data_IF_268548694592
#
_entry.id   IF_268548694592
#
_cell.length_a   1.000
_cell.length_b   1.000
_cell.length_c   1.000
_cell.angle_alpha   90.00
_cell.angle_beta   90.00
_cell.angle_gamma   90.00
#
_symmetry.space_group_name_H-M   'P 1'
#
loop_
_entity.id
_entity.type
_entity.pdbx_description
1 polymer ?
#
# COMPACT_ATOMS: atom_id res chain seq x y z
N UNK A 1 -6.58 1.05 -25.40
CA UNK A 1 -5.88 1.20 -23.37
C UNK A 1 -6.22 -0.11 -22.82
N UNK A 2 -5.19 -0.37 -21.95
CA UNK A 2 -5.48 -1.45 -20.70
C UNK A 2 -6.68 -0.81 -19.73
N UNK A 3 -7.37 -1.74 -19.09
CA UNK A 3 -8.04 -1.82 -18.10
C UNK A 3 -7.84 -2.53 -17.02
N UNK A 4 -7.89 -2.18 -15.35
CA UNK A 4 -7.40 -3.08 -14.51
C UNK A 4 -9.00 -2.79 -13.63
N UNK A 5 -9.80 -3.93 -13.16
CA UNK A 5 -10.59 -4.28 -12.47
C UNK A 5 -10.24 -4.90 -10.77
N UNK A 6 -10.45 -4.31 -9.54
CA UNK A 6 -10.05 -4.70 -9.11
C UNK A 6 -10.83 -4.70 -7.30
N UNK A 7 -11.50 -6.02 -7.55
CA UNK A 7 -12.44 -6.13 -5.78
C UNK A 7 -11.81 -5.53 -4.75
N UNK A 8 -12.28 -4.36 -4.12
CA UNK A 8 -11.73 -3.91 -2.63
C UNK A 8 -12.86 -4.27 -1.56
N UNK A 9 -12.68 -3.87 -0.36
CA UNK A 9 -13.70 -2.60 0.61
C UNK A 9 -14.13 -1.98 -0.02
N UNK A 10 -15.28 -1.04 0.16
CA UNK A 10 -15.22 -0.10 0.28
C UNK A 10 -14.80 0.86 1.62
N UNK A 11 -14.82 -0.05 2.97
CA UNK A 11 -13.29 0.95 3.86
C UNK A 11 -12.37 1.04 3.22
N UNK A 12 -11.98 0.11 2.83
CA UNK A 12 -10.18 0.21 2.21
C UNK A 12 -10.28 1.50 0.64
N UNK A 13 -11.38 1.57 0.25
CA UNK A 13 -11.30 2.37 -0.94
C UNK A 13 -11.65 3.85 -0.56
N UNK A 14 -12.60 4.37 0.87
CA UNK A 14 -12.36 5.30 1.33
C UNK A 14 -10.97 5.95 2.16
N UNK A 15 -10.70 5.12 2.74
CA UNK A 15 -9.37 4.88 3.76
C UNK A 15 -8.37 5.58 2.24
N UNK A 16 -7.65 4.75 1.51
CA UNK A 16 -6.99 5.01 0.19
C UNK A 16 -7.26 6.37 -0.37
N UNK A 17 -8.32 6.66 -0.81
CA UNK A 17 -8.75 8.15 -1.39
C UNK A 17 -8.28 8.81 -0.56
N UNK A 18 -9.05 9.49 0.87
CA UNK A 18 -8.83 10.43 1.77
C UNK A 18 -6.79 10.85 2.16
N UNK A 19 -6.12 9.45 1.43
CA UNK A 19 -4.63 9.47 1.91
C UNK A 19 -4.64 9.83 0.64
N UNK A 20 -4.57 9.47 -0.42
CA UNK A 20 -4.24 10.10 -1.95
C UNK A 20 -4.64 11.41 -2.61
N UNK A 21 -5.58 11.64 -1.67
CA UNK A 21 -6.09 13.13 -1.57
C UNK A 21 -5.51 14.24 -1.12
N UNK A 22 -5.20 13.65 0.11
CA UNK A 22 -4.05 14.57 0.44
C UNK A 22 -2.88 15.00 -0.02
N UNK A 23 -2.08 14.03 -0.86
CA UNK A 23 -1.09 14.31 -1.46
C UNK A 23 -1.41 15.37 -2.83
N UNK A 24 -2.79 15.19 -3.60
CA UNK A 24 -3.52 15.86 -4.63
C UNK A 24 -3.30 14.58 -5.72
N UNK A 25 -3.69 13.46 -5.09
CA UNK A 25 -3.77 12.10 -6.11
C UNK A 25 -4.86 11.36 -6.74
N UNK A 26 -5.36 11.18 -7.41
CA UNK A 26 -6.44 10.41 -7.78
C UNK A 26 -5.66 8.63 -7.37
N UNK A 27 -6.97 7.85 -6.71
CA UNK A 27 -6.48 6.23 -7.03
C UNK A 27 -6.18 5.73 -8.29
N UNK A 28 -6.16 6.31 -9.40
CA UNK A 28 -6.17 5.81 -10.49
C UNK A 28 -4.47 5.89 -10.81
N UNK A 29 -4.18 7.52 -10.63
CA UNK A 29 -2.99 7.51 -10.90
C UNK A 29 -2.24 7.14 -9.65
N UNK A 30 -2.48 6.68 -8.32
CA UNK A 30 -1.77 6.28 -7.71
C UNK A 30 -1.50 4.65 -7.73
N UNK A 31 -2.04 3.59 -8.24
CA UNK A 31 -2.24 2.20 -8.69
C UNK A 31 -0.97 2.58 -10.17
N UNK A 32 -1.18 3.66 -11.41
CA UNK A 32 -0.29 3.93 -12.18
C UNK A 32 1.47 3.89 -11.44
N UNK A 33 1.40 5.23 -10.84
CA UNK A 33 2.75 4.93 -9.74
C UNK A 33 3.20 3.79 -9.34
N UNK A 34 2.49 2.98 -8.61
CA UNK A 34 2.60 1.66 -7.99
C UNK A 34 3.51 0.88 -9.14
N UNK A 35 2.28 0.64 -10.10
CA UNK A 35 3.29 -0.47 -11.82
C UNK A 35 4.45 -0.05 -12.43
N UNK A 36 4.30 1.66 -12.18
CA UNK A 36 5.49 2.16 -12.70
C UNK A 36 6.72 1.95 -11.72
N UNK A 37 6.52 1.58 -10.53
CA UNK A 37 7.58 1.52 -9.61
C UNK A 37 7.98 -0.30 -9.44
N UNK A 38 7.16 -0.88 -9.87
CA UNK A 38 7.48 -2.15 -10.07
C UNK A 38 7.95 -2.32 -11.53
N UNK A 39 8.08 -1.97 -12.47
CA UNK A 39 8.49 -2.01 -13.24
C UNK A 39 9.94 -1.47 -13.26
N UNK A 40 10.48 -0.44 -12.73
CA UNK A 40 11.54 0.21 -12.32
C UNK A 40 12.60 -0.72 -11.75
N UNK A 41 11.77 -1.30 -10.14
CA UNK A 41 12.54 -2.01 -9.48
C UNK A 41 13.04 -2.76 -9.75
N UNK A 42 11.60 -4.21 -11.10
CA UNK A 42 11.91 -5.44 -10.85
C UNK A 42 11.03 -5.97 -9.40
N UNK A 43 10.85 -5.58 -8.45
CA UNK A 43 10.13 -5.71 -7.33
C UNK A 43 8.59 -5.44 -6.93
N UNK A 44 8.14 -5.80 -6.28
CA UNK A 44 7.21 -5.11 -5.29
C UNK A 44 7.96 -4.08 -4.38
N UNK A 45 7.38 -2.96 -4.89
CA UNK A 45 8.20 -0.89 -4.15
C UNK A 45 7.68 -1.06 -2.51
N UNK A 46 7.61 -2.44 -1.96
CA UNK A 46 7.08 -1.93 -0.20
C UNK A 46 7.60 -3.36 0.16
N UNK A 47 7.83 -3.44 1.50
CA UNK A 47 8.44 -4.69 2.65
C UNK A 47 7.52 -6.15 2.27
N UNK A 48 7.28 -7.13 2.38
CA UNK A 48 6.23 -8.09 2.45
C UNK A 48 6.82 -8.77 3.87
N UNK A 49 5.94 -8.99 4.69
CA UNK A 49 5.87 -9.23 5.88
C UNK A 49 4.92 -9.93 6.36
N UNK A 50 4.55 -11.41 6.40
CA UNK A 50 3.60 -12.19 7.04
C UNK A 50 3.53 -11.82 8.48
N UNK A 51 1.98 -12.02 8.68
CA UNK A 51 1.57 -11.60 10.17
C UNK A 51 2.48 -12.28 11.31
N UNK A 52 3.00 -13.52 10.99
CA UNK A 52 3.48 -14.13 12.11
C UNK A 52 5.30 -13.93 12.47
N UNK A 53 5.75 -12.76 11.47
CA UNK A 53 6.91 -12.58 11.26
C UNK A 53 7.61 -11.94 12.38
N UNK A 54 8.61 -12.46 13.02
CA UNK A 54 9.21 -11.98 14.21
C UNK A 54 9.72 -10.80 14.25
N UNK A 55 10.17 -10.19 12.87
CA UNK A 55 10.62 -8.64 12.72
C UNK A 55 9.30 -7.82 13.53
N UNK A 56 7.76 -8.39 12.92
CA UNK A 56 6.72 -7.21 12.84
C UNK A 56 6.47 -7.44 14.61
N UNK A 57 6.17 -9.27 15.15
CA UNK A 57 6.16 -8.51 16.56
C UNK A 57 6.89 -8.06 17.55
N UNK A 58 8.58 -8.22 17.07
CA UNK A 58 9.04 -6.92 17.79
C UNK A 58 9.31 -5.44 17.34
N UNK A 59 9.15 -5.34 16.35
CA UNK A 59 8.60 -3.59 16.38
C UNK A 59 7.19 -3.15 16.70
N UNK A 60 6.33 -4.02 17.25
CA UNK A 60 4.76 -3.95 17.93
C UNK A 60 5.13 -3.95 19.30
N UNK A 61 5.80 -4.79 19.54
CA UNK A 61 6.02 -4.52 21.17
C UNK A 61 7.35 -3.87 21.67
N UNK A 62 7.83 -3.29 21.34
CA UNK A 62 8.78 -1.98 21.42
C UNK A 62 7.83 -0.68 21.08
N UNK A 63 7.11 -0.51 20.41
CA UNK A 63 5.78 0.79 20.69
C UNK A 63 5.47 0.89 21.99
N UNK A 64 4.98 -0.16 22.46
CA UNK A 64 3.68 -0.31 23.93
C UNK A 64 4.91 0.21 24.88
N UNK A 65 6.09 0.16 24.84
CA UNK A 65 7.15 0.33 26.32
C UNK A 65 7.54 1.70 26.14
N UNK A 66 6.44 2.60 24.98
CA UNK A 66 7.29 4.47 24.67
C UNK A 66 5.57 4.72 25.08
#
# INVERSE_FOLDING_TARGET
MAYIHVRIDDKLKMSASKVFKSLGLDISSAVKLFLQQVVITKSIPFRLYAKDNPVIKKMALKRRKL
#
